data_IF_611067014754
#
_entry.id   IF_611067014754
#
_cell.length_a   1.000
_cell.length_b   1.000
_cell.length_c   1.000
_cell.angle_alpha   90.00
_cell.angle_beta   90.00
_cell.angle_gamma   90.00
#
_symmetry.space_group_name_H-M   'P 1'
#
loop_
_entity.id
_entity.type
_entity.pdbx_description
1 polymer ?
#
# COMPACT_ATOMS: atom_id res chain seq x y z
N UNK A 1 45.66 -25.42 7.90
CA UNK A 1 44.44 -26.19 8.12
C UNK A 1 43.08 -25.03 9.25
N UNK A 2 42.25 -24.57 8.56
CA UNK A 2 41.41 -23.82 8.72
C UNK A 2 40.56 -24.44 10.43
N UNK A 3 40.99 -24.22 11.14
CA UNK A 3 40.10 -24.58 12.72
C UNK A 3 38.30 -24.62 12.29
N UNK A 4 37.64 -25.87 12.93
CA UNK A 4 36.25 -26.13 12.25
C UNK A 4 35.53 -24.91 13.27
N UNK A 5 36.45 -23.72 13.95
CA UNK A 5 35.59 -23.07 15.16
C UNK A 5 35.86 -21.83 14.16
N UNK A 6 36.30 -21.50 13.66
CA UNK A 6 36.63 -20.42 12.66
C UNK A 6 35.40 -20.31 11.51
N UNK A 7 35.02 -21.34 11.19
CA UNK A 7 33.86 -21.84 10.16
C UNK A 7 32.50 -21.92 10.62
N UNK A 8 32.27 -21.90 11.62
CA UNK A 8 31.11 -21.83 12.86
C UNK A 8 30.86 -20.16 12.89
N UNK A 9 32.18 -19.47 13.07
CA UNK A 9 31.71 -17.77 12.99
C UNK A 9 31.34 -17.14 11.57
N UNK A 10 31.89 -17.78 10.47
CA UNK A 10 31.19 -16.93 9.20
C UNK A 10 29.88 -17.55 9.09
N UNK A 11 29.51 -18.78 9.65
CA UNK A 11 27.93 -19.11 9.26
C UNK A 11 27.34 -18.14 9.86
N UNK A 12 27.24 -18.32 11.55
CA UNK A 12 26.40 -17.71 12.43
C UNK A 12 26.39 -15.95 11.81
N UNK A 13 27.18 -15.41 11.61
CA UNK A 13 27.80 -14.10 11.16
C UNK A 13 26.72 -13.85 9.88
N UNK A 14 27.14 -14.71 8.85
CA UNK A 14 26.50 -14.58 7.61
C UNK A 14 24.86 -15.09 7.52
N UNK A 15 24.38 -15.79 8.81
CA UNK A 15 22.66 -15.91 8.89
C UNK A 15 22.18 -13.84 9.73
N UNK A 16 22.68 -14.11 10.72
CA UNK A 16 22.83 -12.61 10.86
C UNK A 16 22.57 -10.92 9.93
N UNK A 17 22.98 -11.18 8.65
CA UNK A 17 23.05 -10.08 7.40
C UNK A 17 22.14 -10.46 6.53
N UNK A 18 21.22 -11.41 6.61
CA UNK A 18 20.49 -12.38 5.80
C UNK A 18 18.84 -11.40 6.15
N UNK A 19 18.36 -10.79 7.05
CA UNK A 19 17.40 -10.35 7.08
C UNK A 19 17.22 -8.61 6.79
N UNK A 20 16.74 -8.55 5.70
CA UNK A 20 16.18 -7.18 5.18
C UNK A 20 17.02 -6.25 5.02
N UNK A 21 17.01 -6.15 3.59
CA UNK A 21 16.86 -5.28 2.18
C UNK A 21 15.66 -5.05 2.13
N UNK A 22 14.65 -3.98 2.82
CA UNK A 22 13.77 -3.29 2.49
C UNK A 22 13.48 -3.42 0.80
N UNK A 23 12.76 -3.94 0.06
CA UNK A 23 13.03 -3.47 -1.53
C UNK A 23 12.57 -2.35 -1.69
N UNK A 24 13.30 -1.64 -2.58
CA UNK A 24 13.10 -0.10 -3.16
C UNK A 24 12.13 0.48 -3.06
N UNK A 25 11.09 -0.43 -3.77
CA UNK A 25 9.78 -0.88 -4.36
C UNK A 25 8.70 -0.50 -2.78
N UNK A 26 9.27 -0.95 -2.22
CA UNK A 26 8.37 -0.89 -0.66
C UNK A 26 9.13 0.59 0.33
N UNK A 27 10.43 0.94 0.13
CA UNK A 27 10.67 2.15 1.00
C UNK A 27 10.26 3.08 0.22
N UNK A 28 10.11 3.40 -1.25
CA UNK A 28 9.37 3.98 -2.06
C UNK A 28 7.41 4.22 -1.51
N UNK A 29 6.85 3.25 -1.20
CA UNK A 29 5.60 2.75 -0.87
C UNK A 29 5.84 3.82 0.45
N UNK A 30 6.54 3.15 1.25
CA UNK A 30 6.78 4.13 2.70
C UNK A 30 7.07 5.27 2.73
N UNK A 31 7.70 6.27 1.75
CA UNK A 31 8.13 7.29 1.50
C UNK A 31 6.81 8.17 1.32
N UNK A 32 5.86 7.51 0.10
CA UNK A 32 4.87 8.60 -0.04
C UNK A 32 3.90 8.24 1.10
N UNK A 33 3.58 6.91 2.07
CA UNK A 33 2.97 7.26 3.27
C UNK A 33 3.16 8.45 3.93
N UNK A 34 4.51 8.47 4.23
CA UNK A 34 5.12 9.59 5.36
C UNK A 34 5.25 10.67 4.63
N UNK A 35 4.94 10.79 3.37
CA UNK A 35 4.55 12.27 2.71
C UNK A 35 2.82 12.59 2.98
N UNK A 36 2.19 11.89 2.44
CA UNK A 36 0.84 12.07 2.04
C UNK A 36 0.53 12.04 4.24
N UNK A 37 0.43 11.47 5.12
CA UNK A 37 0.41 11.28 6.01
C UNK A 37 0.87 12.66 6.59
N UNK A 38 2.49 13.19 6.42
CA UNK A 38 1.98 14.67 7.51
C UNK A 38 1.30 15.82 6.09
N UNK A 39 1.09 15.70 4.76
CA UNK A 39 0.58 16.94 4.41
C UNK A 39 -1.13 16.67 4.68
N UNK A 40 -1.70 15.98 5.55
CA UNK A 40 -2.99 15.77 5.74
C UNK A 40 -3.04 15.53 7.49
N UNK A 41 -1.72 15.65 7.91
CA UNK A 41 -2.02 15.69 9.28
C UNK A 41 -2.62 14.08 9.79
N UNK A 42 -1.94 13.67 9.41
CA UNK A 42 -2.49 11.87 9.63
C UNK A 42 -1.60 11.70 11.08
N UNK A 43 -2.11 11.59 11.95
CA UNK A 43 -1.51 10.87 13.97
C UNK A 43 -1.11 9.57 13.40
N UNK A 44 0.04 8.96 14.71
CA UNK A 44 0.59 7.84 14.56
C UNK A 44 -1.25 6.81 14.79
N UNK A 45 -1.66 7.16 16.32
CA UNK A 45 -2.84 6.42 16.02
C UNK A 45 -4.37 6.45 15.01
N UNK A 46 -3.93 7.71 14.30
CA UNK A 46 -4.74 7.05 12.76
C UNK A 46 -3.72 6.25 11.88
N UNK A 47 -3.11 6.05 11.98
CA UNK A 47 -2.86 5.13 11.04
C UNK A 47 -2.26 3.23 11.78
N UNK A 48 -2.26 3.36 13.11
CA UNK A 48 -2.82 2.18 14.01
C UNK A 48 -3.91 2.03 13.63
N UNK A 49 -5.27 3.01 13.84
CA UNK A 49 -6.49 2.43 13.35
C UNK A 49 -6.86 2.56 11.91
N UNK A 50 -5.94 2.18 11.23
CA UNK A 50 -6.39 2.58 9.92
C UNK A 50 -7.62 1.72 9.13
N UNK A 51 -7.49 0.79 9.80
CA UNK A 51 -8.86 -0.59 9.04
C UNK A 51 -10.34 -0.04 9.99
N UNK A 52 -9.91 0.88 10.68
CA UNK A 52 -11.38 0.93 11.75
C UNK A 52 -12.07 2.34 11.01
N UNK A 53 -10.56 3.44 10.52
CA UNK A 53 -11.17 4.27 9.97
C UNK A 53 -11.72 4.14 7.99
N UNK A 54 -10.90 3.15 7.92
CA UNK A 54 -11.30 3.07 6.25
C UNK A 54 -13.07 2.73 6.30
N UNK A 55 -13.46 1.99 6.87
CA UNK A 55 -14.93 1.34 7.57
C UNK A 55 -15.87 2.93 7.22
N UNK A 56 -15.56 4.33 7.94
CA UNK A 56 -16.25 5.23 7.71
C UNK A 56 -15.22 6.40 7.53
N UNK A 57 -14.75 6.67 6.60
CA UNK A 57 -13.06 7.20 6.53
C UNK A 57 -13.84 8.91 6.32
N UNK A 58 -13.16 9.92 7.03
CA UNK A 58 -13.25 11.24 7.54
C UNK A 58 -12.91 12.07 5.97
N UNK A 59 -12.84 13.27 5.47
CA UNK A 59 -12.55 13.98 4.39
C UNK A 59 -10.75 13.96 4.77
N UNK A 60 -10.23 14.32 5.72
CA UNK A 60 -9.20 13.83 5.88
C UNK A 60 -7.83 12.62 5.19
N UNK A 61 -8.82 11.78 6.25
CA UNK A 61 -8.72 9.82 5.13
C UNK A 61 -8.65 10.00 4.39
N UNK A 62 -9.80 10.25 3.27
CA UNK A 62 -9.90 10.46 1.87
C UNK A 62 -9.21 11.14 1.05
N UNK A 63 -8.62 12.32 1.76
CA UNK A 63 -7.76 13.11 1.14
C UNK A 63 -6.30 13.01 0.82
N UNK A 64 -5.55 11.65 2.48
CA UNK A 64 -4.55 10.87 2.69
C UNK A 64 -4.67 10.11 1.19
N UNK A 65 -5.78 8.85 0.98
CA UNK A 65 -5.76 8.17 0.09
C UNK A 65 -5.63 8.40 -0.91
N UNK A 66 -6.26 9.47 -1.12
CA UNK A 66 -6.33 10.22 -3.16
C UNK A 66 -5.13 10.47 -3.14
N UNK A 67 -3.74 11.09 -1.85
CA UNK A 67 -2.84 11.55 -2.40
C UNK A 67 -2.00 10.28 -2.59
N UNK A 68 -2.05 9.01 -1.97
CA UNK A 68 -1.03 8.07 -1.65
C UNK A 68 -1.40 7.54 -3.05
N UNK A 69 -2.67 7.12 -3.71
CA UNK A 69 -3.17 6.74 -5.30
C UNK A 69 -1.87 7.54 -5.97
N UNK A 70 -1.79 9.05 -6.15
CA UNK A 70 -1.62 9.69 -7.08
C UNK A 70 -0.19 9.72 -7.24
N UNK A 71 0.86 9.83 -5.90
CA UNK A 71 2.09 9.73 -5.93
C UNK A 71 2.90 8.24 -6.22
N UNK A 72 2.24 7.33 -5.48
CA UNK A 72 1.98 5.74 -6.55
C UNK A 72 2.22 5.82 -7.64
N UNK A 73 1.36 6.38 -8.22
CA UNK A 73 0.74 6.30 -9.86
C UNK A 73 -0.66 5.17 -9.99
N UNK A 74 -0.91 4.85 -8.76
CA UNK A 74 -2.49 4.28 -9.20
C UNK A 74 -3.72 5.06 -9.91
N UNK A 75 -3.05 6.31 -9.55
CA UNK A 75 -3.98 7.26 -10.35
C UNK A 75 -3.01 8.05 -10.49
N UNK A 76 -3.86 8.54 -11.69
CA UNK A 76 -2.70 10.00 -12.95
C UNK A 76 -3.44 11.13 -12.16
N UNK A 77 -2.90 12.19 -12.84
CA UNK A 77 -3.03 13.90 -12.83
C UNK A 77 -4.74 13.84 -13.14
N UNK A 78 -4.91 12.87 -13.74
CA UNK A 78 -6.32 13.45 -14.14
C UNK A 78 -7.52 12.67 -13.75
N UNK A 79 -7.53 12.21 -12.68
CA UNK A 79 -7.74 11.13 -11.74
C UNK A 79 -8.43 9.84 -12.41
N UNK A 80 -7.63 9.28 -13.47
CA UNK A 80 -7.74 7.80 -14.06
C UNK A 80 -7.44 6.98 -13.29
N UNK A 81 -7.91 5.65 -13.02
CA UNK A 81 -7.13 4.65 -12.17
C UNK A 81 -6.07 3.91 -12.84
N UNK A 82 -5.12 3.76 -12.85
CA UNK A 82 -4.02 3.03 -13.58
C UNK A 82 -4.34 0.99 -13.41
N UNK A 83 -5.33 0.44 -14.00
CA UNK A 83 -5.27 -0.69 -13.59
C UNK A 83 -3.97 -1.86 -13.75
N UNK A 84 -3.49 -1.67 -14.74
CA UNK A 84 -1.91 -2.52 -14.51
C UNK A 84 -1.51 -2.14 -13.40
N UNK A 85 -1.70 -1.41 -12.60
CA UNK A 85 -0.69 -1.46 -11.31
C UNK A 85 -1.98 -1.82 -10.16
N UNK A 86 -3.63 -1.60 -10.52
CA UNK A 86 -4.38 -2.15 -9.20
C UNK A 86 -3.95 -4.03 -9.62
N UNK A 87 -3.54 -4.71 -11.09
CA UNK A 87 -3.08 -5.75 -10.89
C UNK A 87 -2.05 -6.36 -10.82
N UNK A 88 -1.11 -5.71 -10.37
CA UNK A 88 0.34 -5.58 -9.87
C UNK A 88 -0.09 -6.08 -7.83
N UNK A 89 -0.70 -4.75 -8.12
CA UNK A 89 -0.65 -5.23 -6.82
C UNK A 89 -1.84 -5.79 -6.11
N UNK A 90 -2.92 -6.23 -6.51
CA UNK A 90 -3.55 -8.03 -5.94
C UNK A 90 -2.90 -8.51 -6.22
N UNK A 91 -1.88 -8.75 -7.17
CA UNK A 91 -1.01 -10.03 -7.49
C UNK A 91 -0.13 -10.01 -6.21
N UNK A 92 0.42 -9.04 -5.93
CA UNK A 92 1.79 -8.94 -4.38
C UNK A 92 0.05 -9.10 -3.68
N UNK A 93 -0.60 -8.86 -3.02
CA UNK A 93 -1.22 -9.26 -2.04
C UNK A 93 -1.39 -10.97 -1.84
N UNK A 94 -1.51 -11.60 -3.17
CA UNK A 94 -1.86 -13.15 -3.09
C UNK A 94 -3.42 -13.35 -2.39
N UNK A 95 -4.15 -12.87 -3.06
CA UNK A 95 -5.77 -12.57 -3.06
C UNK A 95 -6.07 -14.01 -3.58
N UNK A 96 -7.32 -14.47 -3.01
CA UNK A 96 -8.37 -15.44 -4.20
C UNK A 96 -8.91 -14.97 -5.03
N UNK A 97 -9.07 -15.63 -6.35
CA UNK A 97 -9.55 -15.05 -7.40
C UNK A 97 -10.93 -14.13 -7.15
N UNK A 98 -11.47 -14.60 -6.34
CA UNK A 98 -12.83 -14.11 -6.23
C UNK A 98 -12.67 -12.71 -5.97
N UNK A 99 -11.61 -12.57 -4.68
CA UNK A 99 -11.62 -11.24 -4.12
C UNK A 99 -10.54 -10.35 -4.90
N UNK A 100 -10.12 -10.84 -5.82
CA UNK A 100 -8.92 -10.13 -6.74
C UNK A 100 -9.86 -9.68 -7.86
N UNK A 101 -11.01 -10.22 -8.12
CA UNK A 101 -11.66 -9.60 -9.35
C UNK A 101 -12.70 -8.83 -8.65
N UNK A 102 -12.87 -8.98 -7.80
CA UNK A 102 -14.01 -8.66 -6.89
C UNK A 102 -13.72 -6.61 -6.83
N UNK A 103 -12.52 -6.61 -6.39
CA UNK A 103 -11.30 -5.48 -5.97
C UNK A 103 -11.55 -4.73 -7.61
N UNK A 104 -10.73 -5.30 -8.15
CA UNK A 104 -10.89 -4.86 -9.94
C UNK A 104 -11.77 -4.41 -10.67
N UNK A 105 -12.96 -5.12 -10.04
CA UNK A 105 -14.35 -4.93 -10.95
C UNK A 105 -14.73 -3.19 -10.09
N UNK A 106 -14.29 -3.63 -8.69
CA UNK A 106 -14.51 -1.78 -8.30
C UNK A 106 -13.79 -0.92 -8.35
N UNK A 107 -12.67 -0.94 -8.79
CA UNK A 107 -11.82 0.24 -9.37
C UNK A 107 -12.43 0.71 -10.81
N UNK A 108 -12.66 -0.71 -11.28
CA UNK A 108 -13.25 0.02 -13.29
C UNK A 108 -15.04 0.46 -12.91
N UNK A 109 -15.47 0.32 -11.95
CA UNK A 109 -16.82 0.55 -11.78
C UNK A 109 -16.28 2.68 -11.46
N UNK A 110 -15.30 2.86 -10.32
CA UNK A 110 -15.31 3.91 -10.35
C UNK A 110 -14.37 4.30 -11.40
N UNK A 111 -15.06 5.36 -12.28
CA UNK A 111 -14.46 5.67 -13.79
C UNK A 111 -13.45 6.60 -13.59
N UNK A 112 -13.85 7.78 -12.32
CA UNK A 112 -12.63 8.96 -12.19
C UNK A 112 -12.67 9.30 -10.29
N UNK A 113 -11.36 9.40 -10.08
CA UNK A 113 -11.73 10.53 -8.65
C UNK A 113 -10.92 11.65 -8.88
N UNK A 114 -11.36 12.75 -8.88
CA UNK A 114 -10.78 14.10 -8.60
C UNK A 114 -10.31 14.23 -8.01
N UNK A 115 -11.54 13.95 -6.72
CA UNK A 115 -11.53 15.01 -5.41
C UNK A 115 -11.54 13.85 -4.69
N UNK A 116 -11.31 14.81 -3.25
CA UNK A 116 -10.87 13.70 -2.06
C UNK A 116 -12.62 12.69 -2.01
N UNK A 117 -13.43 13.19 -1.95
CA UNK A 117 -14.81 12.65 -1.55
C UNK A 117 -15.39 11.96 -2.79
N UNK A 118 -14.65 11.57 -3.82
CA UNK A 118 -14.88 10.61 -4.41
C UNK A 118 -14.36 9.30 -4.41
N UNK A 119 -12.82 9.05 -3.59
CA UNK A 119 -12.67 7.70 -2.89
C UNK A 119 -13.85 7.56 -1.94
N UNK A 120 -14.79 7.98 -1.39
CA UNK A 120 -16.08 7.28 -0.53
C UNK A 120 -16.08 6.58 -1.61
N UNK A 121 -16.17 6.82 -3.00
CA UNK A 121 -16.71 5.35 -4.14
C UNK A 121 -15.92 4.23 -4.15
N UNK A 122 -14.99 4.13 -4.13
CA UNK A 122 -14.08 3.06 -3.94
C UNK A 122 -14.49 2.47 -2.43
N UNK A 123 -14.47 3.00 -1.05
CA UNK A 123 -14.73 2.81 -0.18
C UNK A 123 -16.12 1.90 -0.26
N UNK A 124 -17.11 2.78 -0.76
CA UNK A 124 -18.23 1.99 -0.49
C UNK A 124 -18.23 0.51 -1.18
N UNK A 125 -17.41 0.29 -1.91
CA UNK A 125 -17.08 -0.22 -3.50
C UNK A 125 -16.05 -1.71 -3.20
N UNK A 126 -15.53 -1.68 -2.43
CA UNK A 126 -14.50 -2.30 -1.90
C UNK A 126 -14.89 -3.61 -0.74
N UNK A 127 -14.29 -5.07 -1.60
CA UNK A 127 -15.31 -6.04 -0.51
C UNK A 127 -14.86 -6.01 1.10
N UNK A 128 -15.47 -6.20 1.93
CA UNK A 128 -15.69 -5.99 3.32
C UNK A 128 -15.15 -7.65 3.24
N UNK A 129 -13.62 -7.99 3.49
CA UNK A 129 -13.32 -9.31 4.23
C UNK A 129 -13.75 -9.74 5.74
#
# INVERSE_FOLDING_TARGET
MCSLKTLVCCFLIGAIYAEKELSEEKKKAVEVLIECGKKWDISEEEFQNMDQLMKDPTDKILCFLKCTAEKDGTLDEAGNVEMKKIDRITAMMKLKHDEENSIKECFRKVSKVKTCADFRNIMKCMPSN
#
